data_IF_502799043019
#
_entry.id   IF_502799043019
#
_cell.length_a   1.000
_cell.length_b   1.000
_cell.length_c   1.000
_cell.angle_alpha   90.00
_cell.angle_beta   90.00
_cell.angle_gamma   90.00
#
_symmetry.space_group_name_H-M   'P 1'
#
loop_
_entity.id
_entity.type
_entity.pdbx_description
1 polymer ?
#
# COMPACT_ATOMS: atom_id res chain seq x y z
N UNK A 1 -7.43 35.10 9.29
CA UNK A 1 -6.89 34.10 8.50
C UNK A 1 -6.44 33.16 9.37
N UNK A 2 -5.43 32.97 10.35
CA UNK A 2 -5.29 31.65 11.46
C UNK A 2 -6.25 30.86 11.47
N UNK A 3 -7.27 31.92 12.18
CA UNK A 3 -8.36 30.76 12.59
C UNK A 3 -8.95 30.21 11.75
N UNK A 4 -9.26 30.66 10.57
CA UNK A 4 -9.98 30.01 9.40
C UNK A 4 -9.15 28.36 8.70
N UNK A 5 -7.75 28.94 8.94
CA UNK A 5 -7.29 27.92 8.40
C UNK A 5 -7.15 26.26 9.41
N UNK A 6 -7.62 26.97 10.78
CA UNK A 6 -7.33 25.60 11.65
C UNK A 6 -8.69 24.99 11.81
N UNK A 7 -9.71 25.82 11.02
CA UNK A 7 -11.16 25.52 11.67
C UNK A 7 -11.13 24.45 10.29
N UNK A 8 -10.37 24.75 9.18
CA UNK A 8 -10.51 23.68 8.16
C UNK A 8 -9.62 22.24 8.18
N UNK A 9 -8.54 22.53 8.58
CA UNK A 9 -7.74 21.45 9.20
C UNK A 9 -8.61 20.36 10.54
N UNK A 10 -9.59 21.04 11.24
CA UNK A 10 -9.85 20.25 12.22
C UNK A 10 -11.32 19.74 11.48
N UNK A 11 -11.99 20.49 10.12
CA UNK A 11 -13.06 20.05 9.81
C UNK A 11 -12.79 18.53 9.07
N UNK A 12 -11.47 18.99 8.16
CA UNK A 12 -10.90 17.40 7.14
C UNK A 12 -10.32 16.35 8.22
N UNK A 13 -9.70 16.67 9.34
CA UNK A 13 -9.49 15.84 10.52
C UNK A 13 -10.89 15.24 10.85
N UNK A 14 -11.88 15.66 11.10
CA UNK A 14 -12.67 15.16 11.69
C UNK A 14 -14.51 14.66 10.40
N UNK A 15 -13.78 14.76 8.91
CA UNK A 15 -14.37 13.86 8.11
C UNK A 15 -13.35 12.79 7.60
N UNK A 16 -12.54 12.52 8.39
CA UNK A 16 -11.36 11.44 8.02
C UNK A 16 -11.61 10.31 8.68
N UNK A 17 -12.31 10.52 10.47
CA UNK A 17 -12.28 9.75 11.19
C UNK A 17 -14.73 9.55 11.07
N UNK A 18 -14.71 10.01 9.95
CA UNK A 18 -16.18 9.94 9.96
C UNK A 18 -16.18 9.51 8.60
N UNK A 19 -15.63 8.96 7.81
CA UNK A 19 -15.73 8.08 6.78
C UNK A 19 -15.82 6.90 7.11
N UNK A 20 -16.61 6.03 6.57
CA UNK A 20 -17.22 4.55 6.59
C UNK A 20 -15.64 3.82 5.86
N UNK A 21 -14.73 3.13 6.24
CA UNK A 21 -13.83 2.40 5.68
C UNK A 21 -14.52 1.53 4.76
N UNK A 22 -14.76 2.28 3.47
CA UNK A 22 -15.38 1.28 2.65
C UNK A 22 -14.37 0.72 1.89
N UNK A 23 -14.27 -0.82 2.56
CA UNK A 23 -14.17 -2.10 2.38
C UNK A 23 -13.64 -2.11 0.77
N UNK A 24 -12.81 -1.31 0.19
CA UNK A 24 -12.64 -1.24 -1.28
C UNK A 24 -12.90 -2.74 -1.61
N UNK A 25 -13.53 -2.38 -2.48
CA UNK A 25 -13.63 -4.05 -3.77
C UNK A 25 -12.25 -4.21 -4.36
N UNK A 26 -11.38 -5.52 -4.15
CA UNK A 26 -10.13 -5.14 -4.39
C UNK A 26 -10.65 -5.43 -6.11
N UNK A 27 -9.78 -4.70 -6.45
CA UNK A 27 -9.85 -4.61 -7.80
C UNK A 27 -8.54 -4.61 -8.23
N UNK A 28 -8.16 -5.89 -9.22
CA UNK A 28 -6.60 -6.47 -9.81
C UNK A 28 -6.02 -5.47 -10.40
N UNK A 29 -6.55 -4.98 -11.43
CA UNK A 29 -6.23 -3.81 -12.18
C UNK A 29 -5.71 -2.32 -11.47
N UNK A 30 -6.12 -2.17 -10.06
CA UNK A 30 -5.76 -1.21 -9.29
C UNK A 30 -4.83 -1.51 -8.46
N UNK A 31 -4.49 -3.00 -8.08
CA UNK A 31 -3.27 -3.34 -7.37
C UNK A 31 -2.26 -3.77 -8.44
N UNK A 32 -2.77 -3.44 -9.67
CA UNK A 32 -1.30 -3.93 -10.61
C UNK A 32 -0.87 -2.81 -10.65
N UNK A 33 -1.86 -1.27 -11.20
CA UNK A 33 -1.03 -0.46 -11.51
C UNK A 33 -0.46 0.66 -10.50
N UNK A 34 -0.68 0.52 -9.03
CA UNK A 34 -0.63 0.55 -8.03
C UNK A 34 0.88 -0.20 -7.29
N UNK A 35 1.01 -1.62 -7.58
CA UNK A 35 2.72 -1.94 -7.62
C UNK A 35 3.42 -1.48 -9.33
N UNK A 36 3.00 -0.80 -10.03
CA UNK A 36 3.71 -0.24 -10.94
C UNK A 36 4.40 1.06 -10.83
N UNK A 37 3.56 1.66 -10.26
CA UNK A 37 3.72 3.16 -9.33
C UNK A 37 4.72 3.10 -8.42
N UNK A 38 4.02 2.31 -7.20
CA UNK A 38 4.99 1.83 -5.84
C UNK A 38 5.15 0.39 -5.89
N UNK A 39 6.19 -0.22 -6.05
CA UNK A 39 6.40 -1.84 -5.98
C UNK A 39 6.22 -1.74 -4.57
N UNK A 40 5.35 -3.02 -4.13
CA UNK A 40 4.82 -3.71 -3.29
C UNK A 40 3.47 -3.13 -2.96
N UNK A 41 2.73 -1.98 -3.26
CA UNK A 41 1.84 -1.60 -2.86
C UNK A 41 0.61 -2.01 -3.12
N UNK A 42 0.25 -2.75 -4.41
CA UNK A 42 -0.30 -3.91 -4.67
C UNK A 42 -1.14 -4.90 -3.81
N UNK A 43 0.02 -5.12 -3.21
CA UNK A 43 0.19 -6.38 -2.90
C UNK A 43 -0.45 -5.80 -1.00
N UNK A 44 0.36 -5.08 -0.71
CA UNK A 44 -0.60 -3.78 0.57
C UNK A 44 -2.23 -3.61 0.55
N UNK A 45 -2.45 -3.08 -0.72
CA UNK A 45 -3.63 -2.62 -1.08
C UNK A 45 -4.57 -4.50 -0.96
N UNK A 46 -3.50 -5.31 -1.98
CA UNK A 46 -4.96 -6.55 -1.82
C UNK A 46 -4.68 -7.12 -0.21
N UNK A 47 -3.98 -7.35 0.67
CA UNK A 47 -4.01 -7.56 2.11
C UNK A 47 -5.49 -6.56 2.63
N UNK A 48 -5.98 -5.29 2.06
CA UNK A 48 -6.73 -4.53 2.79
C UNK A 48 -5.80 -3.67 3.81
N UNK A 49 -4.64 -3.20 3.43
CA UNK A 49 -3.95 -2.59 3.96
C UNK A 49 -3.46 -2.81 5.20
N UNK A 50 -3.35 -4.15 5.72
CA UNK A 50 -2.90 -4.54 6.51
C UNK A 50 -1.41 -5.15 6.32
N UNK A 51 -0.75 -4.97 8.17
CA UNK A 51 0.91 -4.60 7.74
C UNK A 51 1.50 -3.21 7.68
N UNK A 52 2.42 -3.49 7.67
CA UNK A 52 3.28 -1.83 7.65
C UNK A 52 3.29 -1.21 6.29
N UNK A 53 4.10 -0.27 5.79
CA UNK A 53 4.28 0.54 4.14
C UNK A 53 5.16 -0.34 3.57
N UNK A 54 5.29 -0.61 2.73
CA UNK A 54 5.98 -1.35 1.93
C UNK A 54 7.14 -0.61 1.60
N UNK A 55 7.85 0.04 1.96
CA UNK A 55 9.46 1.27 2.12
C UNK A 55 10.52 0.65 1.23
N UNK A 56 10.98 -0.89 1.94
CA UNK A 56 12.00 -1.68 1.03
C UNK A 56 12.10 -2.07 -0.33
N UNK A 57 10.29 -2.02 -0.46
CA UNK A 57 10.06 -2.86 -2.07
C UNK A 57 9.93 -1.63 -2.50
N UNK A 58 9.70 -0.51 -2.04
CA UNK A 58 9.14 0.55 -3.10
C UNK A 58 10.56 1.05 -3.93
N UNK A 59 11.44 1.03 -2.63
CA UNK A 59 13.37 1.68 -2.91
C UNK A 59 13.86 0.88 -3.65
N UNK A 60 13.83 -1.09 -3.90
CA UNK A 60 14.25 -1.85 -4.11
C UNK A 60 13.41 -1.75 -5.79
N UNK A 61 12.16 -1.94 -5.90
CA UNK A 61 11.73 -1.68 -7.23
C UNK A 61 12.12 -0.91 -7.90
N UNK A 62 12.54 0.73 -7.55
CA UNK A 62 12.80 1.58 -8.53
C UNK A 62 14.44 1.30 -8.83
N UNK A 63 15.21 0.41 -7.87
CA UNK A 63 16.27 0.40 -8.62
C UNK A 63 17.01 -1.22 -8.83
N UNK A 64 16.09 -1.68 -9.14
CA UNK A 64 16.15 -2.94 -9.64
C UNK A 64 14.39 -3.81 -9.79
N UNK A 65 14.67 -3.43 -11.58
CA UNK A 65 13.53 -3.75 -12.83
C UNK A 65 12.81 -5.32 -12.06
N UNK A 66 13.32 -6.26 -12.09
CA UNK A 66 12.55 -7.28 -11.64
C UNK A 66 12.21 -7.45 -10.32
N UNK A 67 12.36 -6.72 -9.35
CA UNK A 67 11.69 -6.36 -8.07
C UNK A 67 10.35 -6.07 -8.63
N UNK A 68 10.23 -4.43 -9.17
CA UNK A 68 9.27 -3.87 -9.90
C UNK A 68 8.06 -4.62 -10.52
N UNK A 69 9.23 -5.59 -11.14
CA UNK A 69 8.03 -6.53 -12.46
C UNK A 69 7.65 -7.62 -11.51
N UNK A 70 8.11 -8.26 -10.50
CA UNK A 70 7.90 -9.78 -9.40
C UNK A 70 6.31 -8.35 -8.93
N UNK A 71 6.76 -7.15 -8.20
CA UNK A 71 5.72 -7.09 -7.79
C UNK A 71 4.44 -6.45 -8.53
N UNK A 72 4.53 -6.29 -9.36
CA UNK A 72 3.53 -5.59 -10.78
C UNK A 72 2.49 -7.30 -10.31
N UNK A 73 3.40 -8.41 -10.97
CA UNK A 73 3.13 -9.76 -11.20
C UNK A 73 1.97 -10.76 -9.30
N UNK A 74 3.12 -10.11 -8.87
CA UNK A 74 2.26 -10.81 -7.30
C UNK A 74 0.70 -9.68 -7.10
N UNK A 75 1.12 -8.73 -7.01
CA UNK A 75 -0.80 -7.42 -7.32
C UNK A 75 -1.80 -8.19 -8.27
N UNK A 76 -0.86 -8.49 -8.93
CA UNK A 76 -2.12 -8.75 -10.18
C UNK A 76 -2.79 -10.16 -9.99
N UNK A 77 -1.56 -11.01 -9.70
CA UNK A 77 -2.20 -12.13 -9.38
C UNK A 77 -2.99 -12.69 -7.74
N UNK A 78 -2.92 -11.13 -7.00
CA UNK A 78 -4.05 -11.34 -5.57
C UNK A 78 -2.89 -11.96 -4.74
N UNK A 79 -1.26 -12.63 -5.23
CA UNK A 79 -0.86 -13.11 -4.43
C UNK A 79 0.02 -12.29 -3.60
N UNK A 80 0.43 -13.03 -2.41
CA UNK A 80 1.11 -12.63 -1.15
C UNK A 80 2.42 -13.31 -0.58
N UNK A 81 2.49 -14.31 -1.87
CA UNK A 81 3.28 -15.36 -1.68
C UNK A 81 4.11 -15.77 -2.99
N UNK A 82 5.21 -15.40 -3.30
CA UNK A 82 6.37 -15.45 -3.21
C UNK A 82 7.52 -15.89 -4.29
N UNK A 83 8.78 -15.60 -3.87
CA UNK A 83 10.09 -16.26 -4.85
C UNK A 83 11.39 -15.32 -4.77
N UNK A 84 10.73 -13.72 -4.41
CA UNK A 84 11.42 -12.78 -4.79
C UNK A 84 11.01 -11.32 -4.12
N UNK A 85 11.00 -11.86 -2.89
CA UNK A 85 10.49 -10.70 -1.53
C UNK A 85 11.28 -10.85 -0.42
N UNK A 86 12.11 -9.87 -0.48
CA UNK A 86 13.03 -9.46 0.65
C UNK A 86 11.61 -9.37 1.80
N UNK A 87 11.85 -10.27 2.22
CA UNK A 87 10.91 -10.36 3.74
C UNK A 87 11.19 -9.33 5.06
N UNK A 88 11.20 -8.46 4.66
CA UNK A 88 10.85 -6.88 5.65
C UNK A 88 10.02 -7.26 6.71
N UNK A 89 9.18 -8.10 6.36
CA UNK A 89 7.47 -8.11 6.42
C UNK A 89 7.12 -8.55 8.14
N UNK A 90 8.15 -9.33 8.46
CA UNK A 90 7.71 -9.60 10.11
C UNK A 90 8.16 -8.26 10.97
N UNK A 91 6.94 -7.97 11.79
CA UNK A 91 6.95 -7.20 12.66
C UNK A 91 7.69 -8.17 13.45
N UNK A 92 8.69 -8.15 14.40
CA UNK A 92 9.12 -8.71 15.07
C UNK A 92 7.79 -9.16 16.61
N UNK A 93 7.69 -10.56 15.98
CA UNK A 93 6.03 -11.17 16.60
C UNK A 93 4.62 -11.15 15.70
N UNK A 94 4.54 -11.23 14.44
CA UNK A 94 3.88 -11.98 14.20
C UNK A 94 4.11 -13.09 13.10
N UNK A 95 4.11 -14.22 13.58
CA UNK A 95 4.01 -15.53 13.46
C UNK A 95 2.44 -16.31 13.99
#
# INVERSE_FOLDING_TARGET
MKKVVIGIMVCVMLLGIAAPMARAEKNAGAATILSAVMPGCGEWYNSGWKGSFPFGECILGYLCFLVQLSSIMDAANGDATSNIRIDFWSAPGSK
#
